data_IF_718485135508
#
_entry.id   IF_718485135508
#
_cell.length_a   1.000
_cell.length_b   1.000
_cell.length_c   1.000
_cell.angle_alpha   90.00
_cell.angle_beta   90.00
_cell.angle_gamma   90.00
#
_symmetry.space_group_name_H-M   'P 1'
#
loop_
_entity.id
_entity.type
_entity.pdbx_description
1 polymer ?
#
# COMPACT_ATOMS: atom_id res chain seq x y z
N UNK A 1 -1.54 0.33 -15.56
CA UNK A 1 -1.04 -0.46 -14.32
C UNK A 1 0.15 0.18 -13.28
N UNK A 2 -0.31 0.92 -12.27
CA UNK A 2 1.31 1.46 -11.04
C UNK A 2 1.79 0.47 -10.32
N UNK A 3 3.32 0.56 -10.42
CA UNK A 3 3.43 -0.16 -9.50
C UNK A 3 4.32 0.99 -8.37
N UNK A 4 3.81 0.87 -6.97
CA UNK A 4 4.06 1.33 -5.77
C UNK A 4 4.84 0.38 -5.13
N UNK A 5 5.93 1.30 -4.33
CA UNK A 5 6.56 1.47 -3.36
C UNK A 5 6.71 1.94 -2.76
N UNK A 6 7.44 1.17 -1.24
CA UNK A 6 7.33 2.03 0.07
C UNK A 6 7.49 1.13 1.39
N UNK A 7 7.02 1.71 2.51
CA UNK A 7 7.32 0.55 3.51
C UNK A 7 5.62 0.61 4.40
N UNK A 8 5.32 -0.68 4.81
CA UNK A 8 4.64 -0.70 5.72
C UNK A 8 4.62 -1.13 7.15
N UNK A 9 3.83 -1.45 8.23
CA UNK A 9 4.03 -1.33 9.20
C UNK A 9 2.83 -2.19 10.08
N UNK A 10 2.95 -3.44 10.86
CA UNK A 10 1.75 -4.29 11.50
C UNK A 10 1.47 -3.52 13.05
N UNK A 11 0.28 -3.75 13.30
CA UNK A 11 -0.42 -3.32 14.74
C UNK A 11 0.24 -4.56 15.80
N UNK A 12 1.33 -3.61 16.70
CA UNK A 12 0.58 -1.93 17.09
C UNK A 12 2.43 -1.31 15.86
N UNK A 13 1.78 0.11 15.68
CA UNK A 13 2.66 0.77 15.07
C UNK A 13 4.18 1.08 15.90
N UNK A 14 5.17 0.33 15.24
CA UNK A 14 6.43 0.60 15.85
C UNK A 14 7.29 1.03 14.46
N UNK A 15 7.65 2.64 14.82
CA UNK A 15 8.31 3.02 13.40
C UNK A 15 9.53 2.47 13.10
N UNK A 16 10.77 2.01 13.93
CA UNK A 16 11.52 1.21 13.74
C UNK A 16 11.62 -0.08 12.96
N UNK A 17 10.38 -0.58 13.05
CA UNK A 17 9.89 -1.85 12.42
C UNK A 17 8.79 -1.65 10.92
N UNK A 18 9.79 -0.57 10.63
CA UNK A 18 9.14 -0.60 8.84
C UNK A 18 9.47 -1.76 7.83
N UNK A 19 8.68 -2.28 7.36
CA UNK A 19 8.59 -3.32 6.62
C UNK A 19 8.81 -2.46 4.78
N UNK A 20 9.46 -3.24 4.32
CA UNK A 20 9.84 -2.58 2.43
C UNK A 20 8.37 -3.34 1.56
N UNK A 21 7.92 -2.53 0.61
CA UNK A 21 6.96 -3.09 -0.08
C UNK A 21 7.06 -2.90 -0.88
N UNK A 22 6.46 -3.85 -2.15
CA UNK A 22 6.77 -3.54 -3.55
C UNK A 22 5.08 -4.41 -4.12
N UNK A 23 3.97 -3.35 -4.80
CA UNK A 23 3.12 -3.92 -5.27
C UNK A 23 2.70 -3.80 -6.36
N UNK A 24 2.10 -4.04 -7.49
CA UNK A 24 1.47 -3.83 -8.78
C UNK A 24 -0.26 -3.96 -8.45
N UNK A 25 -0.62 -2.27 -9.02
CA UNK A 25 -2.08 -1.79 -8.67
C UNK A 25 -2.47 -1.69 -10.37
N UNK A 26 -3.61 -2.66 -10.62
CA UNK A 26 -4.61 -2.58 -11.64
C UNK A 26 -4.51 -1.42 -12.12
N UNK A 27 -4.72 -0.26 -11.48
CA UNK A 27 -5.45 0.71 -11.96
C UNK A 27 -4.66 2.26 -11.93
N UNK A 28 -5.52 3.23 -12.65
CA UNK A 28 -4.55 4.07 -12.79
C UNK A 28 -5.02 5.91 -12.14
N UNK A 29 -6.31 5.19 -11.23
CA UNK A 29 -7.21 6.37 -10.99
C UNK A 29 -6.39 6.51 -9.36
N UNK A 30 -5.46 5.71 -9.19
CA UNK A 30 -5.08 5.63 -7.45
C UNK A 30 -4.70 7.47 -7.49
N UNK A 31 -5.47 8.26 -5.92
CA UNK A 31 -5.48 9.34 -5.40
C UNK A 31 -5.31 10.23 -6.23
N UNK A 32 -5.86 10.29 -7.87
CA UNK A 32 -6.70 10.89 -8.87
C UNK A 32 -7.65 12.03 -9.03
N UNK A 33 -7.99 12.44 -7.41
CA UNK A 33 -9.15 13.13 -6.90
C UNK A 33 -10.66 12.62 -7.40
N UNK A 34 -11.28 11.85 -8.04
CA UNK A 34 -12.26 11.40 -8.40
C UNK A 34 -12.20 10.07 -7.35
N UNK A 35 -11.32 9.78 -7.05
CA UNK A 35 -11.49 8.51 -5.93
C UNK A 35 -11.04 8.87 -4.69
N UNK A 36 -11.87 8.39 -3.21
CA UNK A 36 -11.66 8.82 -2.11
C UNK A 36 -10.31 8.14 -1.32
N UNK A 37 -9.62 9.17 -0.49
CA UNK A 37 -8.50 8.66 -0.48
C UNK A 37 -8.12 7.51 0.40
N UNK A 38 -9.23 6.81 1.30
CA UNK A 38 -9.64 5.86 1.68
C UNK A 38 -9.62 4.43 0.68
N UNK A 39 -10.19 4.56 0.01
CA UNK A 39 -10.31 3.62 -1.11
C UNK A 39 -8.75 3.52 -1.65
N UNK A 40 -8.74 4.02 -2.04
CA UNK A 40 -6.95 4.18 -2.80
C UNK A 40 -6.10 3.27 -1.55
N UNK A 41 -6.13 3.77 -0.10
CA UNK A 41 -5.59 3.15 0.92
C UNK A 41 -5.67 1.63 0.84
N UNK A 42 -7.10 1.07 1.38
CA UNK A 42 -7.49 0.26 1.30
C UNK A 42 -7.25 -1.02 -0.36
N UNK A 43 -6.95 -0.61 -1.02
CA UNK A 43 -6.48 -1.35 -2.46
C UNK A 43 -4.82 -0.86 -2.20
N UNK A 44 -4.22 -0.65 -1.91
CA UNK A 44 -2.86 -0.59 -1.14
C UNK A 44 -2.75 -1.78 -0.11
N UNK A 45 -3.33 -1.83 0.41
CA UNK A 45 -3.07 -2.34 2.03
C UNK A 45 -3.89 -3.87 1.66
N UNK A 46 -5.00 -4.04 1.06
CA UNK A 46 -5.40 -5.37 0.43
C UNK A 46 -3.93 -5.61 -0.37
N UNK A 47 -3.45 -5.12 -1.51
CA UNK A 47 -2.43 -5.82 -2.29
C UNK A 47 -1.35 -6.19 -1.49
N UNK A 48 -0.69 -5.23 -0.58
CA UNK A 48 0.47 -5.76 0.17
C UNK A 48 -0.08 -7.11 1.25
N UNK A 49 -0.78 -7.07 2.07
CA UNK A 49 -1.99 -8.04 2.57
C UNK A 49 -1.31 -9.74 1.54
N UNK A 50 -1.90 -9.50 0.40
CA UNK A 50 -1.75 -10.63 -0.43
C UNK A 50 -0.92 -11.06 -0.93
N UNK A 51 0.19 -9.96 -1.32
CA UNK A 51 1.90 -9.91 -1.92
C UNK A 51 2.35 -10.59 -0.32
N UNK A 52 2.79 -10.51 0.46
CA UNK A 52 3.44 -10.34 1.65
C UNK A 52 2.55 -11.39 2.81
N UNK A 53 1.18 -12.26 2.22
CA UNK A 53 0.86 -13.36 3.22
C UNK A 53 0.55 -12.37 4.94
N UNK A 54 -0.11 -11.36 4.72
CA UNK A 54 -0.42 -10.57 6.13
C UNK A 54 -1.73 -10.55 6.07
N UNK A 55 -2.61 -10.84 6.89
CA UNK A 55 -3.93 -10.66 7.60
C UNK A 55 -4.14 -9.36 7.38
N UNK A 56 -5.01 -8.64 6.80
CA UNK A 56 -5.28 -7.07 6.66
C UNK A 56 -5.79 -6.41 8.05
N UNK A 57 -6.03 -7.69 8.79
CA UNK A 57 -6.31 -7.10 10.45
C UNK A 57 -4.95 -6.81 11.01
N UNK A 58 -4.08 -7.62 10.83
CA UNK A 58 -2.31 -7.29 11.19
C UNK A 58 -2.19 -5.98 10.53
N UNK A 59 -2.32 -5.46 9.59
CA UNK A 59 -1.52 -3.87 9.02
C UNK A 59 -2.09 -3.24 9.23
N UNK A 60 -0.90 -2.13 10.15
CA UNK A 60 -1.64 -1.14 10.33
C UNK A 60 -2.20 -0.05 8.89
N UNK A 61 -2.73 0.71 8.96
CA UNK A 61 -3.62 2.06 8.03
C UNK A 61 -2.13 3.08 7.92
N UNK A 62 -1.27 3.09 8.43
CA UNK A 62 0.20 3.49 8.32
C UNK A 62 0.70 2.80 7.66
N UNK A 63 1.18 3.84 6.47
CA UNK A 63 1.92 3.25 5.68
C UNK A 63 2.74 4.54 4.22
N UNK A 64 4.16 4.02 4.07
CA UNK A 64 4.52 5.38 3.50
C UNK A 64 5.17 4.99 1.75
N UNK A 65 4.38 5.35 1.04
CA UNK A 65 4.66 5.65 -0.52
C UNK A 65 5.84 6.18 -0.68
N UNK A 66 6.93 5.61 -0.98
CA UNK A 66 8.41 6.44 -1.68
C UNK A 66 8.16 6.67 -3.14
N UNK A 67 7.10 5.60 -3.80
CA UNK A 67 7.36 5.67 -5.36
C UNK A 67 6.26 5.31 -5.77
N UNK A 68 5.88 5.71 -6.85
CA UNK A 68 4.31 5.56 -7.45
C UNK A 68 4.89 5.43 -9.40
N UNK A 69 4.85 4.63 -10.04
CA UNK A 69 5.62 4.62 -11.23
C UNK A 69 4.60 3.77 -12.27
N UNK A 70 4.36 4.04 -13.49
CA UNK A 70 3.96 3.71 -14.58
C UNK A 70 4.69 1.59 -14.76
N UNK A 71 3.59 1.12 -14.69
CA UNK A 71 4.50 -0.36 -15.07
C UNK A 71 4.13 -0.51 -16.30
N UNK A 72 5.55 -0.44 -17.01
CA UNK A 72 5.74 -0.43 -18.45
C UNK A 72 6.35 -1.98 -18.71
#
# INVERSE_FOLDING_TARGET
MKKIAGYFFEKPLVLEEKKPFEIHLPTDTLYDGNEPILESDQKILSEIGKKYDYPTEQLHSFFVISEITDAS
#
